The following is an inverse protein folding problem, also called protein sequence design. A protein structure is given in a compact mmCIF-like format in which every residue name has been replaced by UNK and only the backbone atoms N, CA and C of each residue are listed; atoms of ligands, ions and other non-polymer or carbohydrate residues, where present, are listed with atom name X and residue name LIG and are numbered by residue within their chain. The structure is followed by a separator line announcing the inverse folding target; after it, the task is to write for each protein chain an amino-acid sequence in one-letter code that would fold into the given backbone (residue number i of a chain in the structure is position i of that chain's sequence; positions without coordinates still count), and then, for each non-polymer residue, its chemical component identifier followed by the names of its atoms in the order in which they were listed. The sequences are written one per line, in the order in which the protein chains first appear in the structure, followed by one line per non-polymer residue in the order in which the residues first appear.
data_IF_916102455089
#
_entry.id   IF_916102455089
#
_cell.length_a   1.000
_cell.length_b   1.000
_cell.length_c   1.000
_cell.angle_alpha   90.00
_cell.angle_beta   90.00
_cell.angle_gamma   90.00
#
_symmetry.space_group_name_H-M   'P 1'
#
loop_
_entity.id
_entity.type
_entity.pdbx_description
1 polymer ?
#
# COMPACT_ATOMS: atom_id res chain seq x y z
N UNK A 1 4.24 12.46 -15.74
CA UNK A 1 4.35 13.62 -14.45
C UNK A 1 3.74 12.24 -13.29
N UNK A 2 3.99 12.23 -12.22
CA UNK A 2 3.39 11.60 -11.00
C UNK A 2 2.83 12.45 -10.23
N UNK A 3 1.54 12.66 -9.93
CA UNK A 3 1.08 13.49 -8.46
C UNK A 3 0.50 12.90 -7.02
N UNK A 4 1.15 12.07 -6.86
CA UNK A 4 0.33 11.26 -5.76
C UNK A 4 0.78 9.90 -5.37
N UNK A 5 1.49 9.43 -4.40
CA UNK A 5 2.46 7.62 -4.22
C UNK A 5 2.04 7.23 -3.16
N UNK A 6 1.14 8.35 -1.57
CA UNK A 6 0.89 7.54 -0.54
C UNK A 6 -0.51 6.97 -0.78
N UNK A 7 -0.48 5.76 -1.28
CA UNK A 7 -1.02 4.47 -2.02
C UNK A 7 -0.90 3.27 -0.96
N UNK A 8 -1.53 2.41 0.02
CA UNK A 8 -1.20 1.25 0.40
C UNK A 8 -2.07 -0.27 0.17
N UNK A 9 -1.75 -1.34 -0.20
CA UNK A 9 -2.80 -2.05 0.13
C UNK A 9 -1.85 -3.12 0.67
N UNK A 10 -2.72 -3.23 1.90
CA UNK A 10 -2.58 -4.30 3.03
C UNK A 10 -2.24 -5.78 2.40
N UNK A 11 -1.42 -6.73 2.66
CA UNK A 11 -1.49 -8.17 2.01
C UNK A 11 -2.88 -9.25 2.35
N UNK A 12 -3.57 -8.36 3.26
CA UNK A 12 -5.26 -8.77 3.70
C UNK A 12 -6.04 -8.70 2.79
N UNK A 13 -5.68 -7.78 2.07
CA UNK A 13 -6.17 -7.59 0.86
C UNK A 13 -6.21 -7.50 -0.56
N UNK A 14 -5.19 -8.18 -0.69
CA UNK A 14 -4.58 -8.70 -1.96
C UNK A 14 -5.26 -9.99 -2.25
N UNK A 15 -5.64 -10.48 -3.21
CA UNK A 15 -5.71 -11.99 -3.92
C UNK A 15 -5.26 -13.24 -2.69
N UNK A 16 -6.52 -13.90 -2.40
CA UNK A 16 -6.00 -15.51 -2.19
C UNK A 16 -5.18 -16.25 -2.82
N UNK A 17 -3.96 -16.37 -1.91
CA UNK A 17 -2.70 -17.23 -2.50
C UNK A 17 -1.43 -16.31 -2.46
N UNK A 18 -1.74 -14.94 -2.13
CA UNK A 18 -0.91 -13.79 -2.58
C UNK A 18 0.52 -14.00 -1.31
N UNK A 19 1.62 -14.31 -2.01
CA UNK A 19 3.01 -14.42 -1.04
C UNK A 19 4.30 -13.19 -1.52
N UNK A 20 5.25 -12.92 -0.63
CA UNK A 20 5.96 -11.65 -0.94
C UNK A 20 6.75 -12.69 -1.05
N UNK A 21 7.51 -12.75 -2.11
CA UNK A 21 9.08 -13.07 -3.12
C UNK A 21 10.14 -12.18 -1.68
N UNK A 22 10.56 -13.09 -1.30
CA UNK A 22 12.14 -12.25 -0.27
C UNK A 22 13.18 -12.28 -1.33
N UNK A 23 13.70 -12.44 -2.21
CA UNK A 23 14.37 -12.52 -3.46
C UNK A 23 13.82 -11.88 -4.26
N UNK A 24 12.54 -11.73 -5.20
CA UNK A 24 12.58 -11.04 -5.79
C UNK A 24 12.12 -9.02 -4.89
N UNK A 25 12.12 -9.21 -4.03
CA UNK A 25 11.08 -8.35 -2.98
C UNK A 25 9.68 -8.10 -3.90
N UNK A 26 9.36 -8.62 -3.88
CA UNK A 26 7.59 -8.40 -4.82
C UNK A 26 6.99 -9.75 -4.32
N UNK A 27 5.54 -8.96 -4.70
CA UNK A 27 4.13 -9.49 -4.37
C UNK A 27 4.08 -10.52 -5.71
N UNK A 28 3.58 -11.85 -5.37
CA UNK A 28 3.41 -12.67 -6.26
C UNK A 28 2.48 -13.26 -6.40
N UNK A 29 0.80 -13.56 -7.22
CA UNK A 29 -0.53 -14.45 -7.09
C UNK A 29 0.33 -15.62 -7.49
N UNK A 30 -0.29 -16.69 -7.04
CA UNK A 30 -0.18 -17.99 -7.38
C UNK A 30 -1.53 -18.67 -7.43
N UNK A 31 -1.88 -18.87 -8.62
CA UNK A 31 -3.05 -19.37 -9.43
C UNK A 31 -2.49 -21.07 -9.39
N UNK A 32 -3.50 -21.60 -9.69
CA UNK A 32 -3.55 -23.02 -9.96
C UNK A 32 -2.71 -23.57 -11.46
N UNK A 33 -2.80 -21.94 -11.87
CA UNK A 33 -2.47 -22.56 -13.48
C UNK A 33 -1.16 -21.41 -13.98
N UNK A 34 -1.15 -20.57 -13.21
CA UNK A 34 -0.10 -19.53 -13.30
C UNK A 34 0.79 -18.63 -12.18
N UNK A 35 2.02 -17.92 -12.37
CA UNK A 35 2.32 -17.28 -11.11
C UNK A 35 2.52 -15.54 -11.58
N UNK A 36 1.74 -14.97 -11.05
CA UNK A 36 1.58 -13.45 -11.72
C UNK A 36 1.78 -12.55 -10.36
N UNK A 37 3.04 -11.39 -11.45
CA UNK A 37 3.99 -11.11 -10.54
C UNK A 37 3.41 -9.34 -10.27
N UNK A 38 3.43 -8.63 -9.10
CA UNK A 38 3.18 -7.37 -8.95
C UNK A 38 4.64 -6.49 -8.97
N UNK A 39 5.62 -6.81 -9.80
CA UNK A 39 6.66 -6.12 -10.74
C UNK A 39 6.44 -4.61 -11.10
N UNK A 40 7.81 -3.65 -10.59
CA UNK A 40 7.47 -2.50 -10.01
C UNK A 40 7.62 -2.07 -12.18
N UNK A 41 6.54 -1.13 -12.32
CA UNK A 41 5.45 -0.40 -13.51
C UNK A 41 4.77 -0.98 -13.94
N UNK A 42 4.08 -2.47 -12.96
CA UNK A 42 3.06 -3.08 -13.51
C UNK A 42 1.79 -2.10 -13.56
N UNK A 43 0.73 -2.10 -14.34
CA UNK A 43 -0.35 -1.09 -14.39
C UNK A 43 -1.32 -2.09 -13.77
N UNK A 44 -2.21 -1.31 -12.53
CA UNK A 44 -2.63 -2.35 -11.76
C UNK A 44 -4.27 -1.74 -11.78
N UNK A 45 -5.19 -2.61 -11.92
CA UNK A 45 -6.54 -1.50 -11.24
C UNK A 45 -6.85 -2.07 -9.57
N UNK A 46 -6.77 -0.88 -8.88
CA UNK A 46 -7.12 -1.13 -7.53
C UNK A 46 -8.49 -0.27 -6.96
N UNK A 47 -8.93 -0.45 -5.76
CA UNK A 47 -10.18 -0.43 -5.32
C UNK A 47 -9.77 0.42 -4.28
N UNK A 48 -10.19 1.91 -3.68
CA UNK A 48 -10.47 2.33 -2.77
C UNK A 48 -10.94 1.80 -1.99
N UNK A 49 -10.71 1.68 -0.40
CA UNK A 49 -11.61 1.28 0.52
C UNK A 49 -11.23 2.25 1.42
N UNK A 50 -10.35 3.37 2.02
CA UNK A 50 -10.31 4.28 2.40
C UNK A 50 -9.59 5.47 2.22
N UNK A 51 -9.83 6.38 2.69
CA UNK A 51 -9.22 7.85 3.18
C UNK A 51 -8.53 8.31 4.06
N UNK A 52 -7.14 7.96 4.48
CA UNK A 52 -6.92 8.78 5.60
C UNK A 52 -6.04 10.20 5.53
N UNK A 53 -6.79 11.08 6.64
CA UNK A 53 -6.39 12.49 6.62
C UNK A 53 -5.83 12.40 8.01
N UNK A 54 -4.45 13.14 8.75
CA UNK A 54 -3.58 13.50 9.65
C UNK A 54 -3.27 14.51 9.58
N UNK A 55 -3.64 15.38 10.65
CA UNK A 55 -3.22 16.64 11.11
C UNK A 55 -1.75 16.72 11.04
N UNK A 56 -1.36 18.38 10.11
CA UNK A 56 0.02 18.69 9.68
C UNK A 56 0.03 19.92 11.03
N UNK A 57 -0.34 20.19 11.91
CA UNK A 57 -0.50 21.22 12.71
C UNK A 57 1.00 21.06 13.15
N UNK A 58 1.36 22.10 13.72
CA UNK A 58 3.38 21.67 15.06
C UNK A 58 2.52 21.69 16.38
N UNK A 59 3.01 20.29 16.46
CA UNK A 59 2.99 19.85 17.89
C UNK A 59 3.56 20.52 18.65
N UNK A 60 2.83 21.73 19.97
CA UNK A 60 3.32 22.65 20.83
C UNK A 60 4.83 21.59 21.79
N UNK A 61 5.27 22.39 22.37
CA UNK A 61 6.89 21.94 23.26
C UNK A 61 6.27 21.38 23.99
N UNK A 62 6.81 19.65 23.88
CA UNK A 62 6.53 18.79 25.00
C UNK A 62 6.94 19.25 26.19
N UNK A 63 6.22 19.38 27.36
CA UNK A 63 6.31 19.67 28.95
C UNK A 63 7.10 18.82 29.26
N UNK A 64 7.21 17.72 29.05
CA UNK A 64 8.57 16.66 29.73
C UNK A 64 9.34 16.01 28.55
N UNK A 65 10.81 16.50 29.25
CA UNK A 65 11.86 16.10 28.30
C UNK A 65 11.52 14.91 28.08
N UNK A 66 10.97 13.93 27.69
CA UNK A 66 11.31 12.80 26.87
C UNK A 66 11.43 13.65 25.54
N UNK A 67 12.12 13.68 24.82
CA UNK A 67 12.83 13.75 23.82
C UNK A 67 11.87 12.89 22.61
N UNK A 68 11.18 14.05 21.87
CA UNK A 68 10.79 13.32 20.69
C UNK A 68 11.07 12.16 20.25
N UNK A 69 10.24 10.97 21.19
CA UNK A 69 10.00 9.88 20.23
C UNK A 69 9.20 10.01 19.07
N UNK A 70 10.26 10.39 17.66
CA UNK A 70 9.49 10.93 16.55
C UNK A 70 8.41 9.99 16.27
N UNK A 71 6.91 11.10 16.77
CA UNK A 71 5.89 10.36 16.17
C UNK A 71 6.01 10.43 14.34
N UNK A 72 6.51 9.33 13.99
CA UNK A 72 6.34 9.16 13.01
C UNK A 72 5.37 10.35 11.78
N UNK A 73 6.18 11.05 11.30
CA UNK A 73 5.43 12.29 10.68
C UNK A 73 4.47 11.69 9.73
N UNK A 74 3.38 11.31 9.95
CA UNK A 74 2.22 10.86 9.39
C UNK A 74 2.39 11.75 7.85
N UNK A 75 2.24 10.73 7.24
CA UNK A 75 1.61 11.66 5.87
C UNK A 75 0.53 12.62 5.44
N UNK A 76 0.35 13.55 4.85
CA UNK A 76 -1.29 14.49 5.31
C UNK A 76 -2.36 13.57 4.74
N UNK A 77 -2.03 12.89 3.46
CA UNK A 77 -3.36 12.09 2.87
C UNK A 77 -3.01 10.82 2.27
N UNK A 78 -3.29 9.79 2.73
CA UNK A 78 -3.21 8.68 2.22
C UNK A 78 -4.48 7.65 1.90
N UNK A 79 -4.12 6.84 0.75
CA UNK A 79 -4.85 5.97 0.71
C UNK A 79 -4.91 4.64 0.82
N UNK A 80 -6.11 4.15 1.34
CA UNK A 80 -5.90 2.04 1.78
C UNK A 80 -7.06 1.75 0.72
N UNK A 81 -6.60 0.46 -0.10
CA UNK A 81 -6.58 0.08 -0.96
C UNK A 81 -6.80 -1.06 -1.07
N UNK A 82 -7.43 -2.51 -2.13
CA UNK A 82 -7.64 -3.54 -2.03
C UNK A 82 -7.55 -4.12 -3.63
N UNK A 83 -7.13 -5.51 -3.75
CA UNK A 83 -6.81 -6.12 -4.98
C UNK A 83 -7.39 -7.09 -4.65
N UNK A 84 -8.22 -7.25 -3.99
CA UNK A 84 -8.67 -8.97 -3.91
C UNK A 84 -10.16 -9.56 -4.59
N UNK A 85 -10.43 -8.68 -5.47
CA UNK A 85 -11.44 -8.80 -6.28
C UNK A 85 -11.17 -9.76 -7.73
N UNK A 86 -12.12 -9.91 -8.18
CA UNK A 86 -11.99 -10.20 -10.21
C UNK A 86 -11.88 -8.72 -10.98
N UNK A 87 -11.20 -8.57 -11.84
CA UNK A 87 -10.76 -7.49 -12.50
C UNK A 87 -9.80 -6.38 -11.57
N UNK A 88 -9.18 -6.65 -10.77
CA UNK A 88 -8.24 -6.13 -9.68
C UNK A 88 -7.02 -6.35 -10.14
N UNK A 89 -5.79 -6.01 -9.44
CA UNK A 89 -4.47 -6.35 -9.90
C UNK A 89 -4.12 -5.81 -10.64
N UNK A 90 -3.21 -6.58 -11.86
CA UNK A 90 -2.66 -6.42 -13.16
C UNK A 90 -3.50 -6.26 -14.09
N UNK A 91 -3.68 -5.00 -14.62
CA UNK A 91 -4.17 -5.09 -16.09
C UNK A 91 -4.17 -6.01 -16.82
N UNK A 92 -3.21 -6.69 -17.35
CA UNK A 92 -3.17 -7.21 -18.59
C UNK A 92 -3.64 -9.02 -18.29
N UNK A 93 -3.54 -9.07 -16.78
CA UNK A 93 -4.23 -10.59 -16.19
C UNK A 93 -6.01 -11.13 -16.74
N UNK A 94 -6.54 -10.24 -17.00
CA UNK A 94 -8.33 -10.33 -17.66
C UNK A 94 -8.23 -10.43 -18.65
#
# INVERSE_FOLDING_TARGET
MRFFEDIFVPRTMLFEGCIFDEGEQTWVWKTDESELWFDQGTVVNMRVEAEKWHDQAPKGPSANGEADKQTERQVPYAVEASMAEAGLGGVEWW
#
